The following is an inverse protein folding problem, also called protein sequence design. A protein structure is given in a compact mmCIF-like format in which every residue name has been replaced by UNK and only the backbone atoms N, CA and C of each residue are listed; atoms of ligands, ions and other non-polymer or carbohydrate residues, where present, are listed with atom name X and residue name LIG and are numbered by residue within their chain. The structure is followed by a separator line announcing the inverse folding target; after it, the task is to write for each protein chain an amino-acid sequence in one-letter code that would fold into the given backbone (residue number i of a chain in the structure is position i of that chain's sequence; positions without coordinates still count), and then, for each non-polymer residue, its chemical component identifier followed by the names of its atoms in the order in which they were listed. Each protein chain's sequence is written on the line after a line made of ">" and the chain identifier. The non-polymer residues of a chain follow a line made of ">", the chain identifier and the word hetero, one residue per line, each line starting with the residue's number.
data_IF_609497619563
#
_entry.id   IF_609497619563
#
_cell.length_a   1.000
_cell.length_b   1.000
_cell.length_c   1.000
_cell.angle_alpha   90.00
_cell.angle_beta   90.00
_cell.angle_gamma   90.00
#
_symmetry.space_group_name_H-M   'P 1'
#
loop_
_entity.id
_entity.type
_entity.pdbx_description
1 polymer ?
#
# COMPACT_ATOMS: atom_id res chain seq x y z
N UNK A 1 19.54 19.11 13.88
CA UNK A 1 18.76 18.42 15.14
C UNK A 1 17.66 17.86 14.27
N UNK A 2 17.46 16.59 13.88
CA UNK A 2 16.44 15.31 13.64
C UNK A 2 15.36 15.20 14.07
N UNK A 3 14.05 15.79 13.94
CA UNK A 3 12.87 15.13 14.97
C UNK A 3 11.71 14.44 13.46
N UNK A 4 11.37 13.20 14.54
CA UNK A 4 10.35 12.34 13.90
C UNK A 4 8.97 12.59 14.86
N UNK A 5 7.86 13.17 13.45
CA UNK A 5 6.87 13.47 14.12
C UNK A 5 5.99 11.99 13.62
N UNK A 6 5.19 11.80 14.34
CA UNK A 6 4.46 10.75 14.04
C UNK A 6 3.06 11.26 14.53
N UNK A 7 2.03 12.14 13.57
CA UNK A 7 0.69 12.16 13.74
C UNK A 7 -0.58 11.06 13.75
N UNK A 8 -0.71 10.54 14.63
CA UNK A 8 -2.05 9.60 14.46
C UNK A 8 -3.30 9.99 14.49
N UNK A 9 -4.20 10.54 13.62
CA UNK A 9 -5.37 11.26 13.72
C UNK A 9 -6.38 9.98 13.13
N UNK A 10 -7.60 9.87 14.00
CA UNK A 10 -8.81 9.30 14.68
C UNK A 10 -9.62 10.14 13.78
N UNK A 11 -10.42 10.45 12.70
CA UNK A 11 -11.53 10.72 12.51
C UNK A 11 -12.16 8.96 11.99
N UNK A 12 -13.55 9.17 13.16
CA UNK A 12 -14.70 8.37 12.90
C UNK A 12 -14.02 7.25 13.20
N UNK A 13 -13.31 6.70 13.95
CA UNK A 13 -12.66 5.15 14.18
C UNK A 13 -11.72 5.27 12.75
N UNK A 14 -11.29 5.94 12.13
CA UNK A 14 -10.18 5.68 11.01
C UNK A 14 -9.12 5.93 11.55
N UNK A 15 -8.25 4.86 11.52
CA UNK A 15 -6.44 5.46 11.70
C UNK A 15 -5.58 6.17 10.51
N UNK A 16 -5.31 6.76 10.14
CA UNK A 16 -4.54 7.47 9.18
C UNK A 16 -2.85 7.79 10.28
N UNK A 17 -1.86 7.41 9.68
CA UNK A 17 -0.65 6.91 10.95
C UNK A 17 0.38 7.70 9.29
N UNK A 18 0.89 9.11 10.02
CA UNK A 18 1.59 9.44 8.63
C UNK A 18 3.11 9.91 9.20
N UNK A 19 4.02 9.84 9.14
CA UNK A 19 5.28 9.91 9.69
C UNK A 19 6.37 11.02 9.09
N UNK A 20 6.60 11.97 9.69
CA UNK A 20 7.02 13.20 9.14
C UNK A 20 8.26 13.33 9.88
N UNK A 21 9.84 13.44 9.20
CA UNK A 21 11.28 13.42 9.55
C UNK A 21 11.40 15.05 9.09
N UNK A 22 11.49 15.46 9.90
CA UNK A 22 12.34 17.07 9.98
C UNK A 22 14.04 17.39 10.27
N UNK A 23 14.58 17.54 8.76
CA UNK A 23 15.90 17.81 9.37
C UNK A 23 16.30 19.29 9.27
N UNK A 24 16.89 19.92 10.69
CA UNK A 24 17.38 21.61 10.07
C UNK A 24 15.47 22.36 9.77
N UNK A 25 14.57 22.29 10.31
CA UNK A 25 13.91 22.77 9.96
C UNK A 25 13.21 22.35 8.71
N UNK A 26 13.62 21.39 7.70
CA UNK A 26 13.18 21.19 6.20
C UNK A 26 13.22 19.48 6.34
N UNK A 27 11.50 19.82 5.81
CA UNK A 27 10.67 18.40 6.07
C UNK A 27 11.09 17.59 4.82
N UNK A 28 12.11 16.33 5.27
CA UNK A 28 13.12 15.38 4.68
C UNK A 28 12.25 14.33 4.21
N UNK A 29 11.94 13.40 4.69
CA UNK A 29 10.10 12.42 4.48
C UNK A 29 8.97 12.34 5.23
N UNK A 30 7.71 12.09 4.56
CA UNK A 30 6.83 11.82 5.27
C UNK A 30 5.72 10.44 4.63
N UNK A 31 6.83 9.14 4.67
CA UNK A 31 6.82 8.21 4.54
C UNK A 31 6.78 7.30 5.55
N UNK A 32 6.49 6.26 6.20
CA UNK A 32 5.38 5.84 5.93
C UNK A 32 3.85 6.71 5.52
N UNK A 33 2.98 6.46 4.90
CA UNK A 33 1.96 6.87 5.04
C UNK A 33 0.95 5.74 4.82
N UNK A 34 0.15 5.74 5.80
CA UNK A 34 -1.23 4.57 5.89
C UNK A 34 -2.77 4.96 6.53
N UNK A 35 -2.85 4.58 5.60
CA UNK A 35 -4.95 4.51 6.16
C UNK A 35 -5.42 3.67 6.07
N UNK A 36 -6.56 3.69 6.92
CA UNK A 36 -7.35 2.42 7.04
C UNK A 36 -8.88 3.07 7.22
N UNK A 37 -9.42 2.20 6.47
CA UNK A 37 -11.16 2.47 6.28
C UNK A 37 -12.28 1.13 6.98
N UNK A 38 -12.80 1.50 7.80
CA UNK A 38 -13.99 0.55 8.54
C UNK A 38 -14.66 0.63 9.27
N UNK A 39 -15.72 0.58 8.73
CA UNK A 39 -16.37 0.10 7.64
C UNK A 39 -15.41 0.98 6.68
N UNK A 40 -15.26 0.17 5.18
CA UNK A 40 -14.98 1.22 3.76
C UNK A 40 -15.88 1.35 3.23
N UNK A 41 -16.95 0.98 3.36
CA UNK A 41 -18.57 1.23 3.25
C UNK A 41 -19.76 1.62 4.46
N UNK A 42 -20.10 2.99 4.55
CA UNK A 42 -21.17 2.89 5.26
C UNK A 42 -21.86 4.01 4.46
N UNK A 43 -23.52 3.42 4.75
CA UNK A 43 -24.46 4.12 5.48
C UNK A 43 -24.94 5.51 5.71
N UNK A 44 -25.08 6.59 5.07
CA UNK A 44 -25.55 8.02 5.41
C UNK A 44 -26.41 7.99 5.84
N UNK A 45 -27.46 9.04 6.48
CA UNK A 45 -28.76 9.77 6.56
C UNK A 45 -28.81 10.31 4.83
N UNK A 46 -30.13 10.12 4.34
CA UNK A 46 -30.52 10.24 3.17
C UNK A 46 -29.98 9.28 2.01
N UNK A 47 -29.53 8.38 2.32
CA UNK A 47 -29.39 7.31 1.14
C UNK A 47 -28.15 7.41 0.72
N UNK A 48 -27.17 8.56 1.69
CA UNK A 48 -25.85 8.50 0.28
C UNK A 48 -24.73 7.05 1.27
N UNK A 49 -24.20 6.99 0.34
CA UNK A 49 -22.86 5.75 0.98
C UNK A 49 -21.02 6.42 0.65
N UNK A 50 -21.22 6.47 2.05
CA UNK A 50 -19.67 7.08 2.05
C UNK A 50 -18.35 6.09 1.83
N UNK A 51 -17.79 6.40 1.07
CA UNK A 51 -16.84 5.64 1.18
C UNK A 51 -15.74 6.36 0.84
N UNK A 52 -14.65 6.40 1.91
CA UNK A 52 -13.66 7.21 2.07
C UNK A 52 -12.13 7.18 1.11
N UNK A 53 -12.37 5.83 0.79
CA UNK A 53 -11.27 5.84 -0.65
C UNK A 53 -11.63 4.79 -1.41
N UNK A 54 -13.24 5.60 -1.91
CA UNK A 54 -13.74 5.24 -3.11
C UNK A 54 -12.63 5.44 -4.44
N UNK A 55 -11.94 6.54 -4.74
CA UNK A 55 -11.18 6.81 -5.51
C UNK A 55 -9.79 5.60 -5.76
N UNK A 56 -9.12 5.67 -4.94
CA UNK A 56 -8.11 4.29 -5.01
C UNK A 56 -8.64 3.33 -5.71
N UNK A 57 -9.81 2.85 -4.82
CA UNK A 57 -10.71 1.87 -5.36
C UNK A 57 -11.12 1.99 -6.66
N UNK A 58 -11.63 2.77 -7.21
CA UNK A 58 -12.50 2.65 -8.60
C UNK A 58 -11.43 3.06 -9.44
N UNK A 59 -10.55 3.88 -9.19
CA UNK A 59 -9.65 3.91 -10.24
C UNK A 59 -8.68 2.73 -10.53
N UNK A 60 -8.35 1.98 -9.98
CA UNK A 60 -7.68 0.21 -9.17
C UNK A 60 -8.47 -0.24 -10.61
N UNK A 61 -9.50 -0.24 -10.44
CA UNK A 61 -10.64 -1.58 -11.53
C UNK A 61 -10.33 -1.14 -12.35
N UNK A 62 -11.26 0.46 -12.97
CA UNK A 62 -10.72 1.14 -14.34
C UNK A 62 -9.37 0.94 -15.00
N UNK A 63 -8.50 1.20 -14.26
CA UNK A 63 -7.25 0.73 -14.70
C UNK A 63 -7.10 -0.83 -15.28
N UNK A 64 -7.69 -1.97 -14.35
CA UNK A 64 -7.49 -3.31 -14.50
C UNK A 64 -8.20 -3.54 -15.58
N UNK A 65 -9.19 -2.81 -15.74
CA UNK A 65 -10.92 -3.47 -16.58
C UNK A 65 -10.19 -3.17 -17.87
N UNK A 66 -9.19 -1.77 -18.12
CA UNK A 66 -8.97 -1.18 -19.77
C UNK A 66 -7.82 -1.92 -20.07
N UNK A 67 -7.24 -2.98 -19.37
CA UNK A 67 -6.14 -3.54 -19.97
C UNK A 67 -6.58 -4.80 -20.61
N UNK A 68 -6.17 -5.47 -22.13
CA UNK A 68 -6.33 -6.15 -22.90
C UNK A 68 -5.63 -7.41 -21.88
N UNK A 69 -5.91 -8.77 -22.46
CA UNK A 69 -6.12 -9.67 -22.00
C UNK A 69 -4.31 -10.19 -21.83
N UNK A 70 -3.36 -9.90 -22.49
CA UNK A 70 -1.84 -10.14 -22.56
C UNK A 70 -1.32 -9.05 -21.52
N UNK A 71 -1.67 -7.85 -21.18
CA UNK A 71 -1.59 -6.62 -20.25
C UNK A 71 -1.82 -7.54 -18.97
N UNK A 72 -3.59 -7.63 -18.92
CA UNK A 72 -3.75 -8.32 -17.11
C UNK A 72 -3.20 -9.45 -17.10
N UNK A 73 -2.89 -10.43 -17.79
CA UNK A 73 -2.19 -11.53 -17.72
C UNK A 73 -0.92 -11.64 -16.50
N UNK A 74 -0.18 -10.21 -17.13
CA UNK A 74 0.84 -9.83 -16.82
C UNK A 74 0.85 -9.01 -15.26
N UNK A 75 -0.32 -8.13 -15.46
CA UNK A 75 -0.53 -7.53 -14.14
C UNK A 75 -1.25 -8.35 -12.62
N UNK A 76 -2.12 -9.88 -13.12
CA UNK A 76 -2.62 -10.12 -12.28
C UNK A 76 -1.32 -11.16 -12.14
N UNK A 77 -1.06 -11.44 -10.78
CA UNK A 77 0.30 -12.32 -10.05
C UNK A 77 -0.67 -13.51 -9.41
N UNK A 78 -1.68 -13.46 -8.85
CA UNK A 78 -2.48 -14.57 -8.25
C UNK A 78 -4.33 -14.67 -8.01
N UNK A 79 -4.94 -15.13 -8.39
CA UNK A 79 -6.34 -15.23 -8.28
C UNK A 79 -7.08 -15.28 -6.72
N UNK A 80 -5.52 -15.33 -5.90
CA UNK A 80 -6.09 -15.10 -4.45
C UNK A 80 -5.35 -13.99 -3.64
N UNK A 81 -5.75 -13.24 -2.94
CA UNK A 81 -5.49 -12.00 -2.31
C UNK A 81 -4.76 -12.45 -1.03
N UNK A 82 -3.61 -11.62 -0.72
CA UNK A 82 -2.70 -11.09 0.99
C UNK A 82 -4.08 -11.09 1.52
N UNK A 83 -4.19 -11.88 2.74
CA UNK A 83 -4.79 -11.19 4.18
C UNK A 83 -4.75 -9.79 4.61
N UNK A 84 -3.33 -9.41 4.07
CA UNK A 84 -3.15 -7.85 4.48
C UNK A 84 -1.90 -7.22 3.93
N UNK A 85 -1.19 -6.15 3.76
CA UNK A 85 -0.32 -5.74 3.07
C UNK A 85 0.97 -6.30 3.30
N UNK A 86 1.54 -5.90 1.97
CA UNK A 86 3.63 -6.81 2.32
C UNK A 86 3.82 -5.47 3.06
N UNK A 87 4.02 -4.67 2.65
CA UNK A 87 4.64 -3.24 3.21
C UNK A 87 4.42 -3.07 4.29
N UNK A 88 3.17 -3.61 5.08
CA UNK A 88 2.54 -3.36 5.98
C UNK A 88 3.23 -2.51 7.20
N UNK A 89 2.81 -2.88 8.65
CA UNK A 89 3.78 -2.22 9.36
C UNK A 89 4.94 -2.07 10.03
N UNK A 90 5.66 -2.36 8.87
CA UNK A 90 7.31 -2.62 8.61
C UNK A 90 8.25 -1.54 8.85
N UNK A 91 9.16 -1.31 9.87
CA UNK A 91 10.39 -0.05 9.52
C UNK A 91 11.07 -0.41 8.34
N UNK A 92 11.87 -1.62 8.01
CA UNK A 92 11.95 -1.55 6.60
C UNK A 92 11.32 -2.54 5.38
N UNK A 93 11.40 -2.29 4.47
CA UNK A 93 10.70 -3.45 3.17
C UNK A 93 11.95 -3.82 2.42
N UNK A 94 11.96 -5.05 2.70
CA UNK A 94 13.33 -5.88 1.73
C UNK A 94 12.56 -7.01 0.92
N UNK A 95 13.85 -7.37 0.15
CA UNK A 95 13.79 -8.08 -0.53
C UNK A 95 13.23 -9.61 0.33
N UNK A 96 12.35 -10.46 -0.12
CA UNK A 96 11.71 -11.63 0.40
C UNK A 96 10.43 -11.15 1.53
N UNK A 97 10.23 -9.92 1.74
CA UNK A 97 9.13 -9.19 2.68
C UNK A 97 7.77 -10.47 2.34
N UNK A 98 6.71 -10.84 3.32
CA UNK A 98 6.04 -11.68 2.91
C UNK A 98 4.71 -10.65 3.88
N UNK A 99 3.14 -10.56 3.62
CA UNK A 99 2.17 -10.41 4.37
C UNK A 99 3.13 -10.85 5.87
N UNK A 100 2.89 -9.50 6.56
CA UNK A 100 3.22 -10.17 8.45
C UNK A 100 1.83 -11.03 8.86
N UNK A 101 2.14 -11.55 9.63
CA UNK A 101 1.20 -12.56 10.59
C UNK A 101 0.52 -11.66 11.43
N UNK A 102 -0.73 -11.45 11.76
CA UNK A 102 -1.22 -10.75 12.25
C UNK A 102 -0.72 -10.55 13.91
N UNK A 103 -0.24 -11.62 15.07
CA UNK A 103 0.79 -11.67 15.77
C UNK A 103 1.85 -10.68 15.69
N UNK A 104 3.03 -10.77 14.57
CA UNK A 104 4.04 -9.63 14.24
C UNK A 104 3.88 -8.49 13.64
N UNK A 105 2.08 -8.17 13.54
CA UNK A 105 1.51 -6.24 13.45
C UNK A 105 2.05 -5.61 14.97
N UNK A 106 2.17 -6.21 15.98
CA UNK A 106 2.34 -4.97 17.13
C UNK A 106 3.36 -5.66 17.70
N UNK A 107 4.00 -4.58 18.24
CA UNK A 107 5.75 -4.35 19.04
C UNK A 107 5.64 -5.11 19.91
N UNK A 108 4.29 -5.99 20.74
CA UNK A 108 4.47 -6.93 21.62
C UNK A 108 4.42 -8.26 21.35
N UNK A 109 5.33 -8.76 21.85
CA UNK A 109 5.08 -10.61 21.82
C UNK A 109 3.97 -10.98 22.89
N UNK A 110 3.38 -11.82 22.26
CA UNK A 110 2.23 -12.39 22.74
C UNK A 110 2.69 -13.71 22.81
N UNK A 111 2.16 -14.57 23.87
CA UNK A 111 2.10 -15.99 24.47
C UNK A 111 0.99 -16.25 24.91
N UNK A 112 1.05 -17.63 24.81
CA UNK A 112 -0.15 -18.13 25.79
C UNK A 112 -1.25 -18.43 24.65
N UNK A 113 -2.64 -18.34 25.30
CA UNK A 113 -3.82 -18.33 24.54
C UNK A 113 -4.30 -17.31 23.63
N UNK A 114 -3.43 -16.41 24.42
CA UNK A 114 -3.88 -15.09 23.28
C UNK A 114 -2.42 -14.82 21.55
N UNK A 115 -1.80 -15.96 21.71
CA UNK A 115 -0.94 -15.70 20.62
C UNK A 115 -1.73 -17.17 19.53
N UNK A 116 -2.28 -18.19 20.33
CA UNK A 116 -2.90 -19.10 19.73
C UNK A 116 -4.15 -18.77 19.28
N UNK A 117 -5.16 -17.79 19.56
CA UNK A 117 -5.78 -17.11 19.21
C UNK A 117 -5.75 -16.38 18.13
N UNK A 118 -4.38 -15.72 17.74
CA UNK A 118 -4.25 -14.74 16.98
C UNK A 118 -3.69 -15.00 15.66
N UNK A 119 -3.24 -16.73 15.84
CA UNK A 119 -2.84 -17.53 14.81
C UNK A 119 -4.19 -18.64 14.15
N UNK A 120 -5.02 -18.92 15.11
CA UNK A 120 -5.86 -19.33 14.96
C UNK A 120 -7.01 -18.22 13.99
N UNK A 121 -7.04 -17.34 14.40
CA UNK A 121 -8.01 -15.88 13.30
C UNK A 121 -7.02 -15.96 12.55
N UNK A 122 -6.00 -15.74 12.02
CA UNK A 122 -5.35 -15.82 10.91
C UNK A 122 -5.46 -17.12 10.01
N UNK A 123 -5.31 -18.23 10.45
CA UNK A 123 -5.72 -18.96 9.47
C UNK A 123 -6.84 -20.06 8.73
N UNK A 124 -7.70 -19.40 10.14
CA UNK A 124 -9.22 -19.28 9.67
C UNK A 124 -9.66 -18.30 8.15
N UNK A 125 -9.03 -16.99 8.42
CA UNK A 125 -9.03 -16.21 7.23
C UNK A 125 -8.40 -16.74 5.84
N UNK A 126 -7.11 -17.04 6.51
CA UNK A 126 -6.83 -17.48 4.87
C UNK A 126 -7.04 -18.84 4.61
N UNK A 127 -7.84 -19.88 5.42
CA UNK A 127 -8.27 -20.82 5.06
C UNK A 127 -10.15 -20.28 4.26
N UNK A 128 -9.98 -19.17 4.90
CA UNK A 128 -11.64 -19.01 4.28
C UNK A 128 -11.78 -18.47 3.02
N UNK A 129 -10.21 -17.76 2.62
CA UNK A 129 -10.10 -17.32 1.16
C UNK A 129 -9.26 -18.24 -0.05
N UNK A 130 -8.67 -19.33 0.68
CA UNK A 130 -8.23 -20.36 0.17
C UNK A 130 -6.79 -20.14 -0.39
N UNK A 131 -5.88 -19.16 0.77
CA UNK A 131 -4.80 -18.95 0.66
C UNK A 131 -3.47 -20.20 0.97
N UNK A 132 -2.58 -19.89 0.24
CA UNK A 132 -1.68 -21.01 -0.06
C UNK A 132 -0.40 -20.65 0.74
N UNK A 133 0.74 -20.70 0.30
CA UNK A 133 2.28 -20.40 0.34
C UNK A 133 2.37 -20.15 -1.14
N UNK A 134 2.33 -20.99 -2.21
CA UNK A 134 2.42 -20.12 -3.64
C UNK A 134 1.73 -18.95 -4.05
N UNK A 135 0.30 -18.90 -3.67
CA UNK A 135 0.08 -17.24 -3.66
C UNK A 135 0.62 -16.09 -3.10
N UNK A 136 1.29 -16.23 -1.46
CA UNK A 136 1.99 -15.55 -1.00
C UNK A 136 2.95 -15.43 -1.44
N UNK A 137 3.67 -16.29 -2.26
CA UNK A 137 5.09 -16.62 -3.17
C UNK A 137 5.09 -15.33 -4.06
N UNK A 138 4.06 -15.15 -4.74
CA UNK A 138 3.51 -14.42 -5.86
C UNK A 138 3.74 -13.14 -5.72
N UNK A 139 3.10 -12.38 -4.73
CA UNK A 139 3.03 -10.90 -4.00
C UNK A 139 4.19 -10.90 -2.97
N UNK A 140 4.90 -12.00 -2.68
CA UNK A 140 5.91 -11.47 -1.79
C UNK A 140 6.87 -10.25 -2.74
N UNK A 141 7.34 -9.29 -1.58
CA UNK A 141 8.60 -8.64 -2.34
C UNK A 141 9.91 -8.88 -2.84
N UNK A 142 9.76 -7.64 -4.20
CA UNK A 142 11.48 -8.04 -4.48
C UNK A 142 11.42 -6.76 -4.97
N UNK A 143 12.85 -6.48 -5.01
CA UNK A 143 13.20 -5.39 -5.50
C UNK A 143 12.96 -5.06 -6.45
N UNK A 144 13.58 -5.84 -7.95
CA UNK A 144 12.71 -5.58 -9.16
C UNK A 144 11.15 -5.95 -8.68
N UNK A 145 10.54 -4.98 -9.78
CA UNK A 145 9.20 -4.91 -9.16
C UNK A 145 8.36 -6.13 -10.42
N UNK A 146 7.44 -6.55 -9.61
CA UNK A 146 6.57 -7.30 -10.34
C UNK A 146 5.22 -6.88 -11.10
N UNK A 147 5.05 -7.75 -11.98
CA UNK A 147 3.22 -6.65 -13.08
C UNK A 147 3.44 -6.01 -13.81
N UNK A 148 2.92 -5.68 -14.17
CA UNK A 148 2.80 -4.59 -15.53
C UNK A 148 3.69 -3.85 -15.68
N UNK A 149 4.49 -3.11 -16.16
CA UNK A 149 5.40 -2.30 -16.34
C UNK A 149 4.42 -1.03 -17.06
N UNK A 150 4.43 0.21 -16.50
CA UNK A 150 3.93 1.36 -16.40
C UNK A 150 4.18 1.50 -18.44
N UNK A 151 5.57 1.48 -19.05
CA UNK A 151 6.04 1.65 -20.16
C UNK A 151 4.98 0.74 -20.95
N UNK A 152 4.66 -0.62 -20.69
CA UNK A 152 3.69 -1.24 -21.61
C UNK A 152 2.43 -0.93 -21.43
N UNK A 153 1.68 0.38 -21.15
CA UNK A 153 0.43 0.82 -20.84
C UNK A 153 0.17 1.35 -22.03
N UNK A 154 -0.98 1.54 -22.83
CA UNK A 154 -1.39 2.55 -23.64
C UNK A 154 -1.42 3.89 -22.84
N UNK A 155 -1.46 5.19 -23.68
CA UNK A 155 -1.22 6.27 -23.39
C UNK A 155 -2.61 6.86 -22.41
N UNK A 156 -3.96 6.16 -22.43
CA UNK A 156 -5.26 6.57 -21.48
C UNK A 156 -4.91 5.50 -20.30
N UNK A 157 -4.30 4.09 -20.88
CA UNK A 157 -4.11 3.58 -19.20
C UNK A 157 -2.86 3.92 -18.41
N UNK A 158 -1.86 4.83 -18.66
CA UNK A 158 -1.28 5.74 -18.41
C UNK A 158 -1.51 6.62 -17.49
N UNK A 159 -2.89 7.04 -18.06
CA UNK A 159 -3.37 8.51 -17.61
C UNK A 159 -4.28 7.95 -16.33
N UNK A 160 -5.01 6.68 -16.63
CA UNK A 160 -5.77 6.44 -15.15
C UNK A 160 -4.72 5.87 -13.92
N UNK A 161 -3.67 5.38 -14.36
CA UNK A 161 -2.40 5.15 -13.33
C UNK A 161 -1.90 6.24 -12.96
N UNK A 162 -2.03 7.32 -13.26
CA UNK A 162 -1.56 9.02 -12.87
C UNK A 162 -2.35 8.92 -11.84
N UNK A 163 -3.77 9.56 -12.41
CA UNK A 163 -5.00 9.48 -11.02
C UNK A 163 -5.20 8.72 -10.56
N UNK A 164 -4.82 6.71 -10.07
CA UNK A 164 -4.42 6.61 -9.02
C UNK A 164 -3.80 6.69 -8.28
N UNK A 165 -2.26 7.34 -8.75
CA UNK A 165 -1.38 7.38 -7.71
C UNK A 165 -1.57 9.03 -7.03
N UNK A 166 -2.33 9.91 -8.03
CA UNK A 166 -2.47 11.72 -7.73
C UNK A 166 -3.37 10.96 -5.96
N UNK A 167 -4.03 10.11 -6.12
CA UNK A 167 -5.27 9.76 -4.95
C UNK A 167 -4.26 9.69 -3.38
N UNK A 168 -3.21 9.27 -3.43
CA UNK A 168 -1.86 9.08 -2.75
C UNK A 168 -1.13 10.10 -2.64
N UNK A 169 -0.36 10.19 -3.41
CA UNK A 169 0.19 12.23 -3.38
C UNK A 169 -0.54 13.40 -3.12
N UNK A 170 -1.29 13.45 -3.33
CA UNK A 170 -2.81 14.80 -3.18
C UNK A 170 -3.37 14.72 -1.74
N UNK A 171 -2.72 13.44 -0.74
CA UNK A 171 -3.53 13.63 1.08
C UNK A 171 -1.77 14.78 1.29
N UNK A 172 -0.86 14.95 0.84
CA UNK A 172 0.13 15.76 1.56
C UNK A 172 0.17 17.41 1.23
N UNK A 173 0.74 18.17 1.92
CA UNK A 173 0.40 20.01 1.36
C UNK A 173 0.85 20.17 0.11
N UNK A 174 -0.13 21.08 -0.65
CA UNK A 174 0.60 20.94 -2.23
C UNK A 174 1.82 20.90 -2.63
N UNK A 175 2.61 21.70 -2.02
CA UNK A 175 4.16 21.47 -2.18
C UNK A 175 4.66 20.76 -2.31
N UNK A 176 4.52 19.66 -1.20
CA UNK A 176 4.76 17.93 -1.30
C UNK A 176 4.61 17.72 -2.45
N UNK A 177 3.36 17.69 -2.55
CA UNK A 177 2.40 16.70 -3.53
C UNK A 177 3.05 16.95 -5.24
N UNK A 178 3.40 18.29 -5.26
CA UNK A 178 3.95 19.03 -6.57
C UNK A 178 5.40 18.18 -6.62
N UNK A 179 6.14 18.00 -5.70
CA UNK A 179 7.53 17.70 -5.40
C UNK A 179 7.69 16.10 -6.05
N UNK A 180 6.30 15.74 -4.69
CA UNK A 180 6.44 14.11 -5.48
C UNK A 180 5.83 13.49 -6.86
N UNK A 181 4.72 14.31 -7.39
CA UNK A 181 4.58 14.12 -8.79
C UNK A 181 5.67 14.26 -9.47
N UNK A 182 6.79 15.20 -9.48
CA UNK A 182 8.24 15.74 -10.11
C UNK A 182 8.34 14.35 -10.26
N UNK A 183 8.62 14.06 -9.24
CA UNK A 183 9.96 12.87 -9.09
C UNK A 183 9.03 11.54 -9.44
N UNK A 184 7.99 11.41 -9.59
CA UNK A 184 7.12 10.29 -10.29
C UNK A 184 6.58 10.61 -12.32
N UNK A 185 7.72 10.83 -12.76
CA UNK A 185 7.96 11.30 -13.86
C UNK A 185 9.03 10.92 -14.59
N UNK A 186 8.66 11.28 -16.41
CA UNK A 186 9.24 10.10 -17.31
C UNK A 186 9.93 8.90 -16.90
N UNK A 187 11.07 8.41 -16.91
CA UNK A 187 11.84 7.00 -16.69
C UNK A 187 10.92 6.10 -15.17
N UNK A 188 10.95 7.46 -14.51
CA UNK A 188 10.43 6.93 -12.87
C UNK A 188 9.38 6.56 -13.17
N UNK A 189 8.44 7.18 -14.11
CA UNK A 189 6.89 6.82 -14.06
C UNK A 189 6.92 5.26 -15.13
N UNK A 190 7.90 5.65 -16.28
CA UNK A 190 7.90 4.02 -16.68
C UNK A 190 7.98 2.67 -16.15
N UNK A 191 8.88 3.19 -15.38
CA UNK A 191 9.52 1.97 -14.36
C UNK A 191 8.64 1.59 -13.25
N UNK A 192 7.28 2.25 -13.48
CA UNK A 192 6.32 1.63 -12.14
C UNK A 192 5.74 0.27 -12.82
N UNK A 193 5.73 -0.69 -11.83
CA UNK A 193 4.67 -1.79 -12.27
C UNK A 193 3.39 -1.84 -11.53
N UNK A 194 2.43 -1.84 -12.06
CA UNK A 194 0.86 -2.50 -11.53
C UNK A 194 0.83 -3.98 -11.32
N UNK A 195 0.44 -4.41 -10.18
CA UNK A 195 1.01 -5.78 -9.52
C UNK A 195 -0.60 -5.82 -8.78
N UNK A 196 -1.88 -7.08 -9.22
CA UNK A 196 -2.73 -7.48 -8.74
C UNK A 196 -2.70 -8.72 -8.07
N UNK A 197 -3.89 -8.78 -7.17
CA UNK A 197 -4.07 -10.37 -6.29
C UNK A 197 -5.50 -10.68 -5.95
N UNK A 198 -6.49 -11.29 -5.88
CA UNK A 198 -8.04 -11.51 -6.03
C UNK A 198 -8.44 -11.20 -7.14
N UNK A 199 -10.07 -11.22 -6.44
CA UNK A 199 -11.00 -10.75 -7.77
C UNK A 199 -10.61 -9.98 -8.42
N UNK A 200 -10.80 -9.65 -9.77
CA UNK A 200 -11.19 -8.92 -10.44
C UNK A 200 -12.33 -8.01 -10.92
N UNK A 201 -13.59 -8.65 -9.90
CA UNK A 201 -14.97 -7.91 -9.87
C UNK A 201 -14.78 -7.09 -8.56
N UNK A 202 -15.34 -5.48 -8.79
CA UNK A 202 -15.50 -4.86 -7.62
C UNK A 202 -16.03 -5.15 -6.46
N UNK A 203 -16.11 -4.97 -5.31
CA UNK A 203 -16.73 -5.07 -4.37
C UNK A 203 -16.37 -6.84 -3.63
N UNK A 204 -15.66 -7.21 -4.45
CA UNK A 204 -14.76 -8.43 -3.58
C UNK A 204 -13.42 -8.12 -3.56
N UNK A 205 -13.06 -9.19 -2.44
CA UNK A 205 -11.50 -8.86 -2.00
C UNK A 205 -10.50 -9.55 -3.09
N UNK A 206 -9.51 -8.16 -2.47
CA UNK A 206 -8.36 -8.31 -3.76
C UNK A 206 -7.46 -6.86 -2.71
N UNK A 207 -6.40 -7.11 -3.66
CA UNK A 207 -5.42 -6.57 -3.22
C UNK A 207 -4.53 -6.09 -5.01
N UNK A 208 -3.73 -4.80 -4.14
CA UNK A 208 -2.94 -4.18 -5.40
C UNK A 208 -1.71 -3.43 -5.13
N UNK A 209 -0.88 -3.31 -6.08
CA UNK A 209 0.34 -2.76 -5.42
C UNK A 209 0.86 -1.96 -7.03
N UNK A 210 1.28 -0.49 -6.70
CA UNK A 210 2.23 -0.04 -7.72
C UNK A 210 3.44 0.00 -6.94
N UNK A 211 4.34 -0.22 -7.88
CA UNK A 211 5.81 -0.59 -7.69
C UNK A 211 7.21 0.56 -8.10
N UNK A 212 8.04 0.85 -7.91
CA UNK A 212 9.34 1.62 -8.05
C UNK A 212 10.08 1.28 -7.42
N UNK A 213 11.58 2.07 -7.72
CA UNK A 213 12.53 1.80 -7.22
C UNK A 213 12.45 3.00 -5.75
N UNK A 214 11.19 3.72 -5.33
CA UNK A 214 11.07 5.34 -4.31
C UNK A 214 9.33 5.18 -4.37
N UNK A 215 9.07 4.59 -4.36
CA UNK A 215 7.94 4.13 -4.87
C UNK A 215 7.24 2.50 -4.25
N UNK A 216 6.49 2.55 -3.06
CA UNK A 216 5.52 1.38 -2.63
C UNK A 216 3.96 1.47 -2.53
N UNK A 217 2.85 2.03 -3.53
CA UNK A 217 1.72 1.93 -3.11
C UNK A 217 0.99 0.45 -2.86
N UNK A 218 0.48 0.23 -1.71
CA UNK A 218 0.01 -1.13 -1.84
C UNK A 218 -1.57 -0.80 -0.77
N UNK A 219 -2.76 -1.47 -1.49
CA UNK A 219 -4.10 -0.93 -1.12
C UNK A 219 -4.21 -2.97 -0.93
N UNK A 220 -5.31 -3.21 0.10
CA UNK A 220 -5.55 -4.35 0.68
C UNK A 220 -7.67 -4.18 1.30
N UNK A 221 -8.60 -5.23 0.58
CA UNK A 221 -9.94 -5.12 1.47
C UNK A 221 -10.05 -6.49 1.41
N UNK A 222 -9.36 -7.41 1.71
CA UNK A 222 -9.59 -9.34 1.63
C UNK A 222 -10.28 -9.27 3.25
N UNK A 223 -10.11 -8.65 4.42
CA UNK A 223 -11.12 -8.88 5.30
C UNK A 223 -12.19 -8.56 5.58
N UNK A 224 -13.32 -9.05 6.06
CA UNK A 224 -15.07 -8.41 6.47
C UNK A 224 -15.34 -8.21 4.96
N UNK A 225 -15.42 -9.31 4.18
CA UNK A 225 -16.12 -9.35 2.91
C UNK A 225 -15.99 -8.14 1.59
N UNK A 226 -14.29 -7.65 2.13
CA UNK A 226 -14.31 -6.75 1.23
C UNK A 226 -15.02 -5.13 1.64
N UNK A 227 -15.29 -5.19 3.42
CA UNK A 227 -15.28 -3.53 3.89
C UNK A 227 -14.44 -3.61 4.95
N UNK A 228 -13.12 -3.36 5.10
CA UNK A 228 -11.98 -3.10 5.64
C UNK A 228 -11.17 -3.42 4.53
N UNK A 229 -10.67 -1.70 4.81
CA UNK A 229 -9.31 -1.36 3.66
C UNK A 229 -8.25 -0.53 4.27
N UNK A 230 -7.07 -1.50 4.42
CA UNK A 230 -5.96 -0.90 4.20
C UNK A 230 -5.10 -0.32 3.22
N UNK A 231 -4.45 0.78 3.17
CA UNK A 231 -3.76 0.72 2.18
C UNK A 231 -2.23 2.06 2.15
N UNK A 232 -1.38 1.57 2.51
CA UNK A 232 0.07 2.25 2.61
C UNK A 232 0.76 2.93 1.70
N UNK A 233 1.03 4.10 1.44
CA UNK A 233 2.46 4.67 0.57
C UNK A 233 3.50 5.23 1.26
N UNK A 234 4.95 4.48 0.82
CA UNK A 234 6.11 4.15 1.05
C UNK A 234 6.89 4.58 -0.08
N UNK A 235 8.10 4.81 0.74
CA UNK A 235 9.55 5.02 -0.20
C UNK A 235 10.59 3.59 0.37
N UNK A 236 10.80 3.31 -0.08
CA UNK A 236 11.67 1.71 0.27
C UNK A 236 12.78 2.53 0.56
N UNK A 237 13.21 3.72 0.27
CA UNK A 237 14.55 3.83 0.13
C UNK A 237 14.79 5.24 1.32
N UNK A 238 13.97 5.64 1.80
CA UNK A 238 13.66 7.12 2.46
C UNK A 238 12.56 6.96 3.18
N UNK A 239 11.99 6.37 3.84
CA UNK A 239 10.92 5.92 4.70
C UNK A 239 11.53 6.24 6.20
N UNK A 240 10.79 6.91 6.96
CA UNK A 240 11.54 7.36 8.32
C UNK A 240 12.85 8.63 8.13
N UNK A 241 13.10 8.81 7.24
CA UNK A 241 14.14 9.44 6.66
C UNK A 241 15.73 8.97 6.87
N UNK A 242 15.44 7.16 6.47
CA UNK A 242 16.45 6.76 6.53
C UNK A 242 17.94 7.07 5.65
N UNK A 243 17.82 7.79 4.80
CA UNK A 243 18.32 8.26 3.68
C UNK A 243 18.75 9.64 4.48
N UNK A 244 18.43 10.06 4.85
CA UNK A 244 19.39 11.29 5.38
C UNK A 244 20.03 11.54 6.71
N UNK A 245 19.54 10.18 7.56
CA UNK A 245 20.36 9.46 8.67
C UNK A 245 21.32 9.12 8.37
N UNK A 246 21.31 8.39 7.20
CA UNK A 246 22.79 7.38 6.59
C UNK A 246 23.51 8.67 5.92
N UNK A 247 23.08 10.04 5.87
CA UNK A 247 23.77 10.86 5.10
C UNK A 247 25.02 11.38 6.28
N UNK A 248 23.93 12.02 7.14
CA UNK A 248 24.37 12.39 8.97
C UNK A 248 25.86 11.53 9.70
N UNK A 249 24.81 10.06 9.45
CA UNK A 249 26.11 8.80 9.86
C UNK A 249 27.55 9.07 9.39
N UNK A 250 27.41 9.58 7.74
CA UNK A 250 28.17 9.33 7.17
C UNK A 250 29.75 10.69 7.00
N UNK A 251 28.82 11.71 7.44
CA UNK A 251 29.57 13.35 7.86
C UNK A 251 30.26 13.51 9.16
N UNK A 252 29.66 12.65 9.88
CA UNK A 252 30.13 12.91 11.41
C UNK A 252 31.36 11.54 11.85
N UNK A 253 31.58 11.04 11.25
CA UNK A 253 32.71 10.07 11.16
C UNK A 253 33.86 9.77 9.56
#
# INVERSE_FOLDING_TARGET
>A
MIVTLSCACQMQRKPCLIHYTIVNGELRAFTPCFLRADPAESPMLGGHLLRPLAASTDLAFELLHSLSDNQRARAVLSPVPPVDLVGGNRNIVQEGDEPPRLRKIWRNEFTGELLELMDRIQTNEETKIGLTPAHIDTVRFTTQPKGLAAAAMTRPQRGILRALLATYVERMLDSLAERESARINGDAFDALHLAWAGSVTAGKPHYYRIQGHRLLVEYDNTTRDANHVHTVWRDPVADFGMDALSAHHRHDH
#
